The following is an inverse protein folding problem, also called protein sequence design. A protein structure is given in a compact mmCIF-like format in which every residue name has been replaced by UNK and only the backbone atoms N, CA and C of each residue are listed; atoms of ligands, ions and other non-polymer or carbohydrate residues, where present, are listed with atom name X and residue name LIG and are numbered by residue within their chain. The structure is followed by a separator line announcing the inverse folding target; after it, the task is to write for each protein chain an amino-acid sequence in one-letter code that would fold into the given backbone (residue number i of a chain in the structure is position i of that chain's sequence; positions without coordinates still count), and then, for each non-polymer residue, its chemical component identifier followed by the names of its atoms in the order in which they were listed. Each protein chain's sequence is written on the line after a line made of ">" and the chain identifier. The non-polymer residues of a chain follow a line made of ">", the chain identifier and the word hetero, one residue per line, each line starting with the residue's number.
data_IF_534546948550
#
_entry.id   IF_534546948550
#
_cell.length_a   1.000
_cell.length_b   1.000
_cell.length_c   1.000
_cell.angle_alpha   90.00
_cell.angle_beta   90.00
_cell.angle_gamma   90.00
#
_symmetry.space_group_name_H-M   'P 1'
#
loop_
_entity.id
_entity.type
_entity.pdbx_description
1 polymer ?
#
# COMPACT_ATOMS: atom_id res chain seq x y z
N UNK A 1 3.65 -14.86 5.61
CA UNK A 1 3.21 -13.46 6.82
C UNK A 1 1.52 -13.43 6.74
N UNK A 2 0.96 -12.96 7.65
CA UNK A 2 -0.57 -13.36 8.00
C UNK A 2 -0.83 -11.96 8.95
N UNK A 3 -0.95 -10.91 8.11
CA UNK A 3 -1.42 -9.51 9.12
C UNK A 3 -3.21 -9.16 9.44
N UNK A 4 -3.02 -8.58 10.21
CA UNK A 4 -5.10 -8.67 10.32
C UNK A 4 -5.47 -7.54 9.19
N UNK A 5 -6.69 -7.89 9.37
CA UNK A 5 -7.54 -7.58 8.10
C UNK A 5 -9.18 -7.18 9.02
N UNK A 6 -9.09 -6.43 9.44
CA UNK A 6 -10.20 -5.82 10.70
C UNK A 6 -11.13 -5.55 9.79
N UNK A 7 -10.79 -4.27 8.61
CA UNK A 7 -12.18 -3.59 7.61
C UNK A 7 -12.59 -4.85 6.11
N UNK A 8 -12.01 -6.25 5.92
CA UNK A 8 -12.16 -6.65 4.86
C UNK A 8 -13.63 -7.30 4.51
N UNK A 9 -14.11 -7.23 5.54
CA UNK A 9 -15.65 -7.48 5.10
C UNK A 9 -16.48 -6.18 4.91
N UNK A 10 -15.91 -5.26 4.54
CA UNK A 10 -16.31 -3.56 4.50
C UNK A 10 -15.78 -2.97 2.38
N UNK A 11 -14.51 -3.91 2.61
CA UNK A 11 -14.04 -3.83 1.59
C UNK A 11 -14.42 -4.43 0.79
N UNK A 12 -14.66 -5.76 0.30
CA UNK A 12 -15.10 -7.10 -0.56
C UNK A 12 -13.59 -7.72 -0.68
N UNK A 13 -12.78 -7.66 -0.28
CA UNK A 13 -11.30 -8.23 -0.99
C UNK A 13 -10.30 -7.77 0.03
N UNK A 14 -9.10 -8.93 0.21
CA UNK A 14 -8.14 -9.48 0.86
C UNK A 14 -7.59 -7.51 0.48
N UNK A 15 -6.66 -7.34 1.78
CA UNK A 15 -6.04 -5.63 1.94
C UNK A 15 -4.64 -6.64 1.71
N UNK A 16 -4.19 -7.13 1.54
CA UNK A 16 -2.38 -7.56 1.45
C UNK A 16 -2.44 -8.15 0.08
N UNK A 17 -1.83 -8.01 -1.08
CA UNK A 17 -1.68 -8.72 -2.21
C UNK A 17 -1.49 -10.38 -1.72
N UNK A 18 -1.65 -11.51 -2.83
CA UNK A 18 -1.80 -12.55 -2.17
C UNK A 18 -0.08 -12.91 -2.23
N UNK A 19 0.82 -12.33 -3.38
CA UNK A 19 2.11 -12.49 -3.30
C UNK A 19 3.48 -11.27 -2.25
N UNK A 20 2.87 -11.23 -0.98
CA UNK A 20 3.56 -10.53 -0.32
C UNK A 20 5.48 -10.60 -0.55
N UNK A 21 5.58 -12.29 -0.53
CA UNK A 21 7.00 -12.73 -0.20
C UNK A 21 7.41 -12.27 -1.78
N UNK A 22 6.84 -11.56 -3.10
CA UNK A 22 7.52 -11.35 -4.21
C UNK A 22 7.90 -9.66 -3.88
N UNK A 23 7.79 -8.72 -3.15
CA UNK A 23 7.91 -8.19 -3.32
C UNK A 23 9.14 -8.01 -2.23
N UNK A 24 10.14 -7.04 -2.79
CA UNK A 24 11.87 -6.77 -2.39
C UNK A 24 11.83 -6.51 -0.88
N UNK A 25 12.47 -7.29 0.22
CA UNK A 25 12.59 -6.13 1.26
C UNK A 25 13.40 -4.84 1.68
N UNK A 26 12.92 -4.35 2.45
CA UNK A 26 13.62 -2.83 2.82
C UNK A 26 15.26 -3.20 2.57
N UNK A 27 15.35 -1.82 1.68
CA UNK A 27 16.54 -1.79 1.35
C UNK A 27 16.98 -2.53 -0.08
N UNK A 28 16.54 -3.74 -0.15
CA UNK A 28 16.79 -4.48 -0.91
C UNK A 28 17.05 -3.97 -2.39
N UNK A 29 16.46 -2.66 -3.07
CA UNK A 29 16.80 -1.95 -4.38
C UNK A 29 16.88 -0.74 -3.89
N UNK A 30 18.29 -0.19 -2.65
CA UNK A 30 18.69 0.70 -2.66
C UNK A 30 19.33 1.25 -3.79
N UNK A 31 20.28 0.51 -4.33
CA UNK A 31 21.01 0.94 -5.80
C UNK A 31 20.43 1.11 -7.03
N UNK A 32 18.79 0.63 -6.76
CA UNK A 32 18.37 0.85 -7.39
C UNK A 32 17.85 2.59 -8.29
N UNK A 33 17.77 2.87 -9.28
CA UNK A 33 17.50 4.04 -9.77
C UNK A 33 16.16 4.31 -9.21
N UNK A 34 15.58 5.30 -8.64
CA UNK A 34 14.01 5.77 -8.06
C UNK A 34 13.02 4.98 -9.49
N UNK A 35 13.57 5.66 -10.65
CA UNK A 35 12.15 5.62 -11.91
C UNK A 35 12.30 4.07 -12.19
N UNK A 36 13.41 3.53 -11.88
CA UNK A 36 13.40 1.77 -12.27
C UNK A 36 12.45 0.82 -11.30
N UNK A 37 12.34 1.54 -9.76
CA UNK A 37 12.02 0.54 -8.52
C UNK A 37 10.70 0.12 -9.56
N UNK A 38 10.09 -1.08 -8.76
CA UNK A 38 8.75 -1.83 -9.03
C UNK A 38 8.05 -1.32 -8.56
N UNK A 39 6.51 -0.90 -8.96
CA UNK A 39 5.84 -0.64 -7.62
C UNK A 39 4.97 -2.11 -7.77
N UNK A 40 4.92 -3.17 -6.60
CA UNK A 40 4.26 -4.47 -6.36
C UNK A 40 2.52 -4.29 -5.94
N UNK A 41 2.21 -2.97 -5.73
CA UNK A 41 0.99 -2.82 -4.83
C UNK A 41 0.30 -1.07 -4.70
N UNK A 42 -0.90 -0.88 -5.41
CA UNK A 42 -1.54 0.55 -5.08
C UNK A 42 -2.54 0.32 -4.13
N UNK A 43 -2.79 1.44 -3.44
CA UNK A 43 -4.00 1.53 -2.22
C UNK A 43 -4.38 2.58 -2.74
N UNK A 44 -5.46 3.22 -2.48
CA UNK A 44 -6.47 4.35 -2.55
C UNK A 44 -7.43 4.57 -1.53
N UNK A 45 -7.98 5.87 -1.55
CA UNK A 45 -9.11 5.70 -0.37
C UNK A 45 -10.44 5.63 -1.05
N UNK A 46 -10.98 4.82 -0.68
CA UNK A 46 -12.64 4.58 -1.56
C UNK A 46 -13.60 5.92 -1.35
N UNK A 47 -13.78 6.66 -2.54
CA UNK A 47 -14.22 7.85 -1.82
C UNK A 47 -13.60 8.74 -1.90
N UNK A 48 -12.79 9.36 -2.18
CA UNK A 48 -11.51 10.09 -1.25
C UNK A 48 -10.44 10.64 -1.99
N UNK A 49 -9.00 11.57 -1.32
CA UNK A 49 -7.59 11.39 -1.80
C UNK A 49 -6.92 10.89 -0.65
N UNK A 50 -5.97 10.45 -1.34
CA UNK A 50 -5.03 9.35 -0.84
C UNK A 50 -4.24 8.60 -1.94
N UNK A 51 -3.62 8.23 -2.17
CA UNK A 51 -2.55 7.02 -2.78
C UNK A 51 -1.19 6.92 -2.01
N UNK A 52 -1.32 5.27 -2.19
CA UNK A 52 -0.22 4.66 -1.73
C UNK A 52 0.67 3.55 -2.94
N UNK A 53 1.98 3.93 -3.06
CA UNK A 53 2.75 2.96 -3.78
C UNK A 53 3.43 2.16 -3.36
N UNK A 54 3.20 1.01 -3.28
CA UNK A 54 5.05 -0.01 -2.30
C UNK A 54 5.57 -0.47 -3.77
N UNK A 55 7.13 -0.29 -2.90
CA UNK A 55 8.10 -0.31 -3.83
C UNK A 55 8.81 -1.74 -3.03
N UNK A 56 8.85 -1.43 -1.62
CA UNK A 56 9.54 -2.86 -0.67
C UNK A 56 9.17 -2.78 0.45
N UNK A 57 8.70 -3.93 0.76
CA UNK A 57 8.01 -4.26 1.93
C UNK A 57 9.07 -4.86 3.34
N UNK A 58 8.61 -4.42 4.41
CA UNK A 58 9.46 -5.24 5.69
C UNK A 58 8.66 -6.78 5.92
N UNK A 59 9.51 -8.16 5.85
CA UNK A 59 9.38 -9.46 5.63
C UNK A 59 9.54 -9.93 7.20
N UNK A 60 9.56 -9.13 8.18
CA UNK A 60 9.83 -9.65 9.39
C UNK A 60 8.07 -9.88 9.62
N UNK A 61 8.23 -10.87 10.49
CA UNK A 61 7.59 -11.94 11.19
C UNK A 61 6.37 -11.61 11.66
N UNK A 62 7.22 -10.48 12.47
CA UNK A 62 6.29 -10.14 13.73
C UNK A 62 4.81 -9.37 13.56
N UNK A 63 3.62 -9.85 13.96
CA UNK A 63 2.72 -9.03 13.10
C UNK A 63 2.26 -8.21 14.07
N UNK A 64 3.07 -7.07 14.13
CA UNK A 64 2.77 -5.49 15.09
C UNK A 64 3.41 -4.92 13.76
N UNK A 65 3.86 -5.09 12.98
CA UNK A 65 4.41 -3.57 11.89
C UNK A 65 4.31 -4.59 10.17
N UNK A 66 3.75 -3.66 9.12
CA UNK A 66 3.65 -3.92 7.80
C UNK A 66 4.40 -3.96 7.38
N UNK A 67 5.34 -2.92 7.82
CA UNK A 67 6.41 -1.27 6.84
C UNK A 67 6.44 -1.83 5.39
N UNK A 68 6.36 -0.66 4.87
CA UNK A 68 6.07 -0.47 3.66
C UNK A 68 7.01 0.62 3.12
N UNK A 69 8.12 0.12 2.10
CA UNK A 69 8.40 2.03 1.52
C UNK A 69 8.24 2.04 -0.17
N UNK A 70 7.95 3.07 -0.02
CA UNK A 70 7.51 4.07 -1.53
C UNK A 70 6.93 4.92 -2.11
N UNK A 71 6.29 5.35 -2.71
CA UNK A 71 5.59 6.85 -2.82
C UNK A 71 4.05 6.78 -2.00
N UNK A 72 3.54 8.04 -1.61
CA UNK A 72 2.15 8.27 -1.12
C UNK A 72 1.98 9.94 -1.35
N UNK A 73 0.82 9.93 -1.81
CA UNK A 73 0.07 10.99 -2.00
C UNK A 73 -1.25 11.22 -1.22
N UNK A 74 -1.32 12.21 -0.44
CA UNK A 74 -2.14 12.81 0.26
C UNK A 74 -2.49 14.55 0.41
N UNK A 75 -2.54 14.85 -0.76
CA UNK A 75 -2.41 16.31 -1.32
C UNK A 75 -0.76 16.73 -0.98
N UNK A 76 0.30 16.34 -0.41
CA UNK A 76 1.56 16.28 -1.15
C UNK A 76 2.68 14.86 -1.04
N UNK A 77 3.18 14.74 -2.24
CA UNK A 77 4.25 14.22 -2.52
C UNK A 77 5.02 13.18 -1.89
N UNK A 78 5.46 12.33 -1.39
CA UNK A 78 6.16 12.05 -0.50
C UNK A 78 6.80 10.57 -1.28
N UNK A 79 8.52 10.32 -0.72
CA UNK A 79 9.06 8.78 -1.20
C UNK A 79 8.92 8.86 0.30
N UNK A 80 8.53 7.46 1.00
CA UNK A 80 8.81 7.50 2.29
C UNK A 80 8.95 6.06 2.74
N UNK A 81 8.31 5.97 4.41
CA UNK A 81 8.00 4.62 4.77
C UNK A 81 6.11 5.13 5.18
N UNK A 82 5.86 3.84 5.20
CA UNK A 82 4.01 3.70 5.46
C UNK A 82 4.00 2.26 5.97
N UNK A 83 3.03 2.14 7.14
CA UNK A 83 2.64 1.01 7.49
C UNK A 83 1.01 0.08 6.84
N UNK A 84 1.63 -0.88 6.41
CA UNK A 84 0.39 -0.96 6.05
C UNK A 84 -1.04 -1.84 6.88
N UNK A 85 -0.41 -2.34 7.76
CA UNK A 85 -1.66 -2.44 9.09
C UNK A 85 -2.42 -1.02 9.18
N UNK A 86 -1.71 -0.32 9.77
CA UNK A 86 -2.26 1.56 10.12
C UNK A 86 -3.29 1.62 8.90
N UNK A 87 -2.93 1.36 7.53
CA UNK A 87 -3.82 1.52 6.50
C UNK A 87 -4.65 0.78 6.20
N UNK A 88 -4.43 -0.52 6.32
CA UNK A 88 -5.75 -1.31 6.52
C UNK A 88 -6.66 -0.98 7.52
N UNK A 89 -6.46 -0.43 8.22
CA UNK A 89 -7.20 -0.34 9.88
C UNK A 89 -7.98 0.85 9.41
N UNK A 90 -7.36 1.88 8.47
CA UNK A 90 -7.86 3.14 8.53
C UNK A 90 -9.44 3.16 8.00
N UNK A 91 -10.66 3.75 8.70
CA UNK A 91 -11.87 3.92 8.64
C UNK A 91 -12.33 4.90 9.07
N UNK A 92 -12.92 5.82 8.05
CA UNK A 92 -13.46 7.06 8.14
C UNK A 92 -15.01 6.92 8.16
N UNK A 93 -15.60 7.24 9.06
CA UNK A 93 -17.01 7.51 9.20
C UNK A 93 -17.66 8.82 8.32
N UNK A 94 -18.66 8.55 7.51
CA UNK A 94 -18.94 9.68 7.30
C UNK A 94 -20.93 9.72 7.16
N UNK A 95 -21.17 11.18 7.89
CA UNK A 95 -22.57 11.26 7.65
C UNK A 95 -23.31 11.16 6.54
N UNK A 96 -24.26 10.32 6.73
CA UNK A 96 -24.99 9.68 5.72
C UNK A 96 -24.56 9.29 4.30
N UNK A 97 -23.53 8.70 4.20
CA UNK A 97 -22.34 7.97 3.19
C UNK A 97 -21.47 6.63 3.66
N UNK A 98 -21.57 6.17 2.61
CA UNK A 98 -20.51 5.01 2.50
C UNK A 98 -19.31 5.37 3.63
N UNK A 99 -18.18 4.31 4.26
CA UNK A 99 -17.67 5.25 4.93
C UNK A 99 -16.45 5.31 4.06
N UNK A 100 -15.17 5.68 4.19
CA UNK A 100 -14.09 6.01 3.61
C UNK A 100 -13.02 4.55 4.10
N UNK A 101 -12.43 3.86 3.25
CA UNK A 101 -11.29 3.26 4.24
C UNK A 101 -10.11 2.90 2.80
N UNK A 102 -9.28 2.45 3.18
CA UNK A 102 -7.93 2.38 2.41
C UNK A 102 -8.16 1.04 1.63
N UNK A 103 -8.25 1.16 0.33
CA UNK A 103 -8.25 0.02 -0.57
C UNK A 103 -6.97 -0.35 -1.58
N UNK A 104 -6.78 -1.31 -1.69
CA UNK A 104 -5.64 -2.29 -2.98
C UNK A 104 -6.37 -2.19 -4.19
N UNK A 105 -5.98 -1.77 -5.02
CA UNK A 105 -6.47 -1.58 -6.29
C UNK A 105 -6.37 -3.43 -6.84
N UNK A 106 -7.21 -3.77 -7.30
CA UNK A 106 -6.94 -4.88 -7.60
C UNK A 106 -6.75 -5.23 -9.44
N UNK A 107 -6.67 -4.32 -9.61
CA UNK A 107 -6.44 -4.42 -11.11
C UNK A 107 -4.58 -3.81 -11.63
N UNK A 108 -3.93 -3.37 -10.23
CA UNK A 108 -2.63 -3.62 -10.32
C UNK A 108 -1.79 -4.60 -10.78
N UNK A 109 -0.77 -3.48 -11.76
CA UNK A 109 0.03 -5.05 -12.51
C UNK A 109 1.08 -4.28 -11.92
N UNK A 110 2.41 -5.01 -11.56
CA UNK A 110 3.52 -4.70 -11.44
C UNK A 110 4.71 -3.88 -12.17
N UNK A 111 4.86 -2.33 -12.02
CA UNK A 111 5.67 -1.76 -13.27
C UNK A 111 6.52 -0.80 -12.72
N UNK A 112 7.17 -0.29 -13.57
CA UNK A 112 8.24 0.34 -12.72
C UNK A 112 7.73 1.80 -12.41
N UNK A 113 8.44 2.19 -11.77
CA UNK A 113 7.85 3.67 -10.95
C UNK A 113 7.64 4.99 -12.54
N UNK A 114 8.96 4.53 -13.09
CA UNK A 114 9.20 5.51 -14.40
C UNK A 114 7.77 5.39 -14.90
N UNK A 115 6.68 4.57 -15.15
CA UNK A 115 5.35 4.30 -16.44
C UNK A 115 4.34 4.60 -14.94
N UNK A 116 4.44 5.01 -13.92
CA UNK A 116 3.27 5.36 -13.03
C UNK A 116 3.46 6.70 -12.90
N UNK A 117 4.58 7.58 -12.61
CA UNK A 117 4.74 8.49 -12.43
C UNK A 117 4.81 9.59 -13.71
N UNK A 118 3.30 10.90 -13.62
CA UNK A 118 3.29 11.18 -14.67
C UNK A 118 3.79 12.74 -14.59
#
# INVERSE_FOLDING_TARGET
>A
MTFPEINRALRGHDFYPPALDAIPGLYATESTPLDDKIVFAKYHVRHGVGEWFVMELDHREDDVQALAFGWANLGQEELGYFDLIALESVLVERPGGAPALVVRDLSWIPRRWGEVRR
#
